data_IF_785945590158
#
_entry.id   IF_785945590158
#
_cell.length_a   1.000
_cell.length_b   1.000
_cell.length_c   1.000
_cell.angle_alpha   90.00
_cell.angle_beta   90.00
_cell.angle_gamma   90.00
#
_symmetry.space_group_name_H-M   'P 1'
#
loop_
_entity.id
_entity.type
_entity.pdbx_description
1 polymer ?
#
# COMPACT_ATOMS: atom_id res chain seq x y z
N UNK A 1 29.02 -8.27 1.34
CA UNK A 1 27.43 -8.41 2.45
C UNK A 1 27.08 -7.04 2.58
N UNK A 2 26.20 -6.21 1.93
CA UNK A 2 26.05 -4.94 1.99
C UNK A 2 25.60 -4.87 3.98
N UNK A 3 26.32 -3.53 4.37
CA UNK A 3 26.24 -3.54 5.59
C UNK A 3 25.15 -2.92 5.94
N UNK A 4 24.42 -3.18 6.31
CA UNK A 4 22.94 -3.18 7.14
C UNK A 4 22.85 -2.85 8.73
N UNK A 5 22.62 -1.01 8.58
CA UNK A 5 22.68 -0.17 10.26
C UNK A 5 20.97 -0.43 10.86
N UNK A 6 20.72 -1.26 11.74
CA UNK A 6 19.77 -0.66 12.65
C UNK A 6 19.57 -0.07 13.94
N UNK A 7 18.68 1.02 13.98
CA UNK A 7 17.84 1.26 15.06
C UNK A 7 16.33 0.98 15.81
N UNK A 8 16.38 0.93 17.00
CA UNK A 8 15.34 0.75 17.62
C UNK A 8 14.70 1.88 18.40
N UNK A 9 14.21 2.08 18.99
CA UNK A 9 13.87 2.91 20.13
C UNK A 9 13.79 2.37 21.30
N UNK A 10 14.87 2.71 22.22
CA UNK A 10 15.35 2.11 23.41
C UNK A 10 14.15 1.75 24.49
N UNK A 11 12.53 2.74 24.50
CA UNK A 11 11.74 2.28 25.28
C UNK A 11 10.32 1.50 24.81
N UNK A 12 10.38 -0.02 25.24
CA UNK A 12 9.17 -0.36 24.43
C UNK A 12 7.77 0.60 24.51
N UNK A 13 6.64 0.34 23.48
CA UNK A 13 5.52 0.84 23.70
C UNK A 13 4.84 -0.46 24.53
N UNK A 14 4.01 0.39 25.12
CA UNK A 14 2.87 -0.33 26.07
C UNK A 14 1.72 -0.57 25.15
N UNK A 15 1.10 -1.53 25.46
CA UNK A 15 -0.55 -1.66 24.69
C UNK A 15 -1.65 -1.26 25.54
N UNK A 16 -1.00 -0.19 26.61
CA UNK A 16 -2.41 0.88 27.16
C UNK A 16 -2.59 2.10 25.90
N UNK A 17 -1.79 2.35 25.62
CA UNK A 17 -2.42 3.37 24.44
C UNK A 17 -3.55 3.20 23.58
N UNK A 18 -4.56 3.73 22.94
CA UNK A 18 -5.33 3.87 21.85
C UNK A 18 -4.66 4.09 20.63
N UNK A 19 -3.93 4.66 20.29
CA UNK A 19 -2.90 4.63 19.71
C UNK A 19 -1.58 5.71 19.81
N UNK A 20 -0.41 5.02 19.06
CA UNK A 20 0.67 4.89 19.15
C UNK A 20 1.00 5.70 17.33
N UNK A 21 1.47 6.80 17.35
CA UNK A 21 2.33 7.43 16.39
C UNK A 21 3.66 8.16 16.11
N UNK A 22 3.82 7.46 15.22
CA UNK A 22 5.27 8.54 14.79
C UNK A 22 5.47 8.79 13.56
N UNK A 23 5.67 10.01 13.07
CA UNK A 23 6.41 10.48 11.49
C UNK A 23 7.87 10.52 11.17
N UNK A 24 8.66 10.16 10.39
CA UNK A 24 9.90 9.75 10.06
C UNK A 24 9.58 11.55 8.23
N UNK A 25 10.58 12.55 8.87
CA UNK A 25 10.51 12.89 7.96
C UNK A 25 12.38 13.01 6.98
N UNK A 26 12.32 12.34 5.81
CA UNK A 26 13.79 12.40 5.28
C UNK A 26 13.90 13.93 4.45
N UNK A 27 15.06 14.27 5.70
CA UNK A 27 15.60 15.43 4.98
C UNK A 27 16.46 15.30 3.87
N UNK A 28 17.63 14.66 3.75
CA UNK A 28 18.40 13.98 3.05
C UNK A 28 18.11 12.26 2.64
N UNK A 29 18.67 12.26 1.44
CA UNK A 29 18.62 10.61 1.12
C UNK A 29 19.67 11.03 -0.15
N UNK A 30 20.61 10.11 -0.16
CA UNK A 30 21.69 9.49 -1.11
C UNK A 30 21.32 9.09 -2.67
N UNK A 31 22.21 9.06 -3.28
CA UNK A 31 21.45 9.10 -4.80
C UNK A 31 21.07 7.59 -5.30
N UNK A 32 21.90 6.63 -4.45
CA UNK A 32 21.75 5.19 -5.00
C UNK A 32 20.71 4.36 -3.91
N UNK A 33 19.70 4.96 -3.10
CA UNK A 33 19.20 4.62 -2.34
C UNK A 33 17.88 3.55 -2.62
N UNK A 34 18.06 2.75 -4.05
CA UNK A 34 17.35 1.66 -4.19
C UNK A 34 16.81 0.72 -2.92
N UNK A 35 15.87 0.52 -2.15
CA UNK A 35 15.85 -0.10 -1.49
C UNK A 35 16.61 -0.11 0.02
N UNK A 36 17.45 1.32 -0.02
CA UNK A 36 18.27 1.39 1.26
C UNK A 36 17.53 1.80 2.69
N UNK A 37 16.46 2.21 3.00
CA UNK A 37 15.77 2.88 3.54
C UNK A 37 14.82 1.70 4.22
N UNK A 38 14.26 1.81 5.24
CA UNK A 38 12.57 1.31 5.96
C UNK A 38 12.65 1.93 7.73
N UNK A 39 11.48 2.32 7.55
CA UNK A 39 10.90 2.18 8.79
C UNK A 39 9.65 1.52 9.24
N UNK A 40 9.27 1.19 10.30
CA UNK A 40 7.97 0.72 11.05
C UNK A 40 8.41 0.10 12.20
N UNK A 41 7.90 -1.27 12.88
CA UNK A 41 7.71 -2.13 13.89
C UNK A 41 8.72 -3.04 14.03
N UNK A 42 9.20 -3.50 15.53
CA UNK A 42 9.91 -5.21 15.41
C UNK A 42 9.12 -5.56 17.16
N UNK A 43 8.43 -6.22 17.20
CA UNK A 43 8.47 -6.93 18.42
C UNK A 43 9.67 -7.70 19.26
N UNK A 44 10.73 -8.08 19.48
CA UNK A 44 11.95 -8.53 18.94
C UNK A 44 12.49 -7.16 20.03
N UNK A 45 13.10 -7.87 20.96
CA UNK A 45 14.00 -7.09 21.89
C UNK A 45 15.27 -7.38 21.62
N UNK A 46 15.57 -8.34 21.05
CA UNK A 46 17.01 -8.92 20.51
C UNK A 46 16.77 -8.51 18.69
N UNK A 47 18.14 -7.27 18.37
CA UNK A 47 18.31 -7.24 17.11
C UNK A 47 20.18 -7.67 16.89
N UNK A 48 19.90 -9.00 15.85
CA UNK A 48 21.13 -9.28 15.48
C UNK A 48 21.60 -8.50 14.58
N UNK A 49 22.62 -7.40 15.31
CA UNK A 49 23.19 -6.37 14.78
C UNK A 49 23.93 -6.74 13.45
N UNK A 50 23.78 -5.88 12.55
CA UNK A 50 24.14 -6.58 11.00
C UNK A 50 23.23 -6.92 10.12
N UNK A 51 22.09 -7.35 10.73
CA UNK A 51 21.03 -7.99 9.76
C UNK A 51 19.80 -6.77 9.22
N UNK A 52 19.57 -6.82 8.53
CA UNK A 52 18.42 -6.06 8.05
C UNK A 52 17.16 -5.87 8.78
N UNK A 53 16.65 -5.23 9.30
CA UNK A 53 15.71 -4.86 10.47
C UNK A 53 14.12 -5.77 10.04
N UNK A 54 13.77 -5.64 9.14
CA UNK A 54 12.79 -6.26 8.69
C UNK A 54 12.47 -7.45 8.00
N UNK A 55 13.85 -7.74 7.89
CA UNK A 55 14.36 -9.87 7.37
C UNK A 55 13.68 -10.56 8.63
N UNK A 56 13.57 -10.31 9.96
CA UNK A 56 12.67 -10.90 10.58
C UNK A 56 11.53 -11.17 10.79
N UNK A 57 10.68 -12.62 11.26
CA UNK A 57 9.65 -12.43 10.87
C UNK A 57 8.48 -11.93 11.95
N UNK A 58 9.22 -11.11 12.78
CA UNK A 58 8.32 -9.93 13.75
C UNK A 58 7.92 -8.72 13.78
N UNK A 59 9.12 -8.61 12.52
CA UNK A 59 9.05 -6.99 12.03
C UNK A 59 8.59 -6.45 10.77
N UNK A 60 8.02 -5.16 10.85
CA UNK A 60 7.21 -4.82 9.83
C UNK A 60 7.67 -3.47 8.83
N UNK A 61 7.61 -3.02 8.04
CA UNK A 61 8.64 -1.91 7.76
C UNK A 61 8.20 -1.73 6.48
N UNK A 62 7.96 -0.61 6.47
CA UNK A 62 7.90 0.40 5.23
C UNK A 62 9.01 0.92 4.23
N UNK A 63 9.48 0.07 3.23
CA UNK A 63 10.50 0.96 2.51
C UNK A 63 10.79 2.08 1.77
N UNK A 64 11.82 2.34 1.45
CA UNK A 64 11.75 4.05 0.63
C UNK A 64 11.60 3.66 -0.90
N UNK A 65 11.28 2.00 -1.33
CA UNK A 65 10.86 1.72 -2.90
C UNK A 65 8.98 2.16 -2.26
N UNK A 66 8.34 2.15 -1.64
CA UNK A 66 6.90 2.26 -1.56
C UNK A 66 6.30 0.55 -1.19
N UNK A 67 6.79 -0.21 -0.30
CA UNK A 67 6.56 -1.53 -0.52
C UNK A 67 7.05 -2.00 1.08
N UNK A 68 5.86 -2.50 1.56
CA UNK A 68 6.06 -3.42 2.93
C UNK A 68 7.14 -4.47 2.86
N UNK A 69 7.92 -4.44 4.09
CA UNK A 69 9.06 -5.76 4.27
C UNK A 69 8.66 -6.33 5.11
N UNK A 70 8.45 -7.50 5.56
CA UNK A 70 8.71 -8.27 6.33
C UNK A 70 9.01 -9.80 6.09
N UNK A 71 9.55 -10.60 7.05
CA UNK A 71 10.29 -11.24 7.15
C UNK A 71 11.51 -11.70 5.62
N UNK A 72 12.13 -10.77 5.38
CA UNK A 72 12.57 -10.37 4.06
C UNK A 72 12.07 -10.58 2.67
N UNK A 73 10.31 -10.70 2.74
CA UNK A 73 9.45 -10.60 1.44
C UNK A 73 9.26 -8.80 1.16
N UNK A 74 9.47 -8.66 0.05
CA UNK A 74 8.69 -7.26 -0.62
C UNK A 74 7.72 -7.44 -1.06
N UNK A 75 6.33 -6.75 -0.72
CA UNK A 75 5.40 -6.31 -1.62
C UNK A 75 4.73 -5.34 -1.40
N UNK A 76 4.06 -5.19 -2.48
CA UNK A 76 3.66 -3.83 -3.22
C UNK A 76 2.53 -3.47 -2.05
N UNK A 77 2.73 -2.22 -1.12
CA UNK A 77 1.79 -1.62 -0.21
C UNK A 77 1.19 0.25 -0.57
N UNK A 78 2.51 0.87 -0.62
CA UNK A 78 2.51 2.40 -1.19
C UNK A 78 2.14 2.62 -2.80
N UNK A 79 1.96 3.78 -2.75
CA UNK A 79 1.28 4.03 -4.19
C UNK A 79 2.77 4.58 -5.19
N UNK A 80 3.37 4.54 -4.23
CA UNK A 80 4.91 4.91 -4.66
C UNK A 80 6.10 5.17 -3.80
N UNK A 81 7.41 5.01 -4.12
CA UNK A 81 8.82 5.93 -3.78
C UNK A 81 8.75 6.45 -2.98
N UNK A 82 9.11 6.95 -1.56
CA UNK A 82 9.35 8.14 -1.19
C UNK A 82 10.83 8.38 -1.19
N UNK A 83 10.93 9.37 -0.95
CA UNK A 83 12.14 10.34 -1.48
C UNK A 83 12.58 11.86 -0.03
N UNK A 84 13.52 12.57 -0.20
CA UNK A 84 13.90 13.31 0.83
C UNK A 84 12.28 14.26 0.36
N UNK A 85 12.32 15.32 1.66
CA UNK A 85 11.34 15.81 1.68
C UNK A 85 9.72 15.01 2.27
N UNK A 86 9.67 13.97 2.16
CA UNK A 86 8.22 13.11 2.20
C UNK A 86 8.60 12.69 3.66
N UNK A 87 7.30 12.67 4.40
CA UNK A 87 6.76 12.26 5.94
C UNK A 87 6.25 11.23 5.92
N UNK A 88 6.67 10.12 6.28
CA UNK A 88 6.07 8.65 7.07
C UNK A 88 5.94 8.61 7.93
N UNK A 89 4.42 8.39 8.16
CA UNK A 89 3.95 7.93 9.59
C UNK A 89 4.28 6.75 9.78
N UNK A 90 4.21 5.89 10.88
CA UNK A 90 3.85 4.40 12.12
C UNK A 90 3.31 4.70 12.46
N UNK A 91 2.33 4.14 12.81
CA UNK A 91 0.99 3.90 13.72
C UNK A 91 0.59 2.38 13.96
N UNK A 92 0.56 2.43 15.28
CA UNK A 92 -0.49 1.41 15.95
C UNK A 92 -1.53 1.56 16.67
N UNK A 93 -2.26 1.29 16.59
CA UNK A 93 -3.83 1.41 17.51
C UNK A 93 -5.01 0.15 17.32
N UNK A 94 -5.57 0.42 18.02
CA UNK A 94 -6.71 -0.46 18.64
C UNK A 94 -7.65 -0.68 17.27
N UNK A 95 -7.48 -1.70 16.95
CA UNK A 95 -8.40 -2.36 15.26
C UNK A 95 -10.13 -2.65 16.31
N UNK A 96 -9.58 -3.49 17.33
CA UNK A 96 -10.86 -3.83 18.07
C UNK A 96 -10.38 -3.67 19.67
N UNK A 97 -11.29 -4.20 20.38
CA UNK A 97 -11.16 -4.10 21.97
C UNK A 97 -10.33 -5.53 22.22
N UNK A 98 -9.78 -6.68 21.23
CA UNK A 98 -8.53 -7.52 21.58
C UNK A 98 -7.45 -7.38 20.27
N UNK A 99 -7.49 -6.36 19.28
CA UNK A 99 -7.06 -6.93 18.41
C UNK A 99 -5.90 -5.03 18.23
N UNK A 100 -4.86 -5.19 17.95
CA UNK A 100 -3.95 -4.18 17.55
C UNK A 100 -3.31 -4.07 16.00
N UNK A 101 -4.02 -3.10 15.45
CA UNK A 101 -2.89 -3.17 14.13
C UNK A 101 -2.05 -2.06 13.74
N UNK A 102 -0.36 -2.64 12.73
CA UNK A 102 0.38 -1.52 12.54
C UNK A 102 -0.33 -0.91 11.52
N UNK A 103 -0.14 0.43 10.86
CA UNK A 103 -0.38 1.17 9.57
C UNK A 103 0.52 1.92 9.25
N UNK A 104 0.84 2.07 8.11
CA UNK A 104 1.28 3.48 7.95
C UNK A 104 1.41 4.65 7.45
N UNK A 105 1.27 5.50 6.74
CA UNK A 105 1.37 6.99 6.33
C UNK A 105 1.98 7.84 5.45
N UNK A 106 1.86 8.23 4.54
CA UNK A 106 2.25 8.88 3.31
C UNK A 106 2.40 10.20 2.90
N UNK A 107 2.88 11.31 3.57
CA UNK A 107 2.25 12.70 3.27
C UNK A 107 1.50 13.21 4.32
N UNK A 108 0.53 12.26 4.94
CA UNK A 108 -0.30 12.66 6.32
C UNK A 108 -1.67 11.84 5.69
N UNK A 109 -1.51 11.00 4.45
CA UNK A 109 -2.49 10.28 4.11
C UNK A 109 -2.34 8.75 4.34
N UNK A 110 -3.52 8.75 4.92
CA UNK A 110 -3.22 6.68 5.50
C UNK A 110 -3.74 5.49 3.92
N UNK A 111 -2.58 4.22 4.28
CA UNK A 111 -1.91 3.64 3.46
C UNK A 111 -2.71 2.32 3.94
N UNK A 112 -3.19 2.47 5.07
CA UNK A 112 -3.99 0.67 5.60
C UNK A 112 -3.22 0.06 6.36
N UNK A 113 -3.65 -1.02 7.03
CA UNK A 113 -3.39 -2.24 7.95
C UNK A 113 -2.60 -2.93 7.04
N UNK A 114 -1.35 -2.92 7.98
CA UNK A 114 -0.43 -3.76 7.11
C UNK A 114 -0.22 -5.26 7.67
N UNK A 115 -0.89 -5.17 9.12
CA UNK A 115 -0.37 -6.39 9.86
C UNK A 115 -1.25 -6.33 11.15
N UNK A 116 -2.07 -7.11 11.94
CA UNK A 116 -2.50 -7.12 13.14
C UNK A 116 -1.89 -8.44 14.09
N UNK A 117 -2.32 -7.86 15.74
CA UNK A 117 -1.99 -8.64 16.85
C UNK A 117 -3.37 -9.08 17.67
N UNK A 118 -3.39 -9.85 17.76
CA UNK A 118 -4.60 -10.61 18.97
C UNK A 118 -4.10 -10.22 20.17
N UNK A 119 -2.96 -9.89 20.79
CA UNK A 119 -2.32 -9.88 22.15
C UNK A 119 -1.40 -8.58 22.45
N UNK A 120 -2.39 -7.47 21.40
CA UNK A 120 -1.61 -6.49 21.85
C UNK A 120 0.09 -6.09 22.34
N UNK A 121 0.71 -6.89 21.61
CA UNK A 121 2.12 -7.02 22.07
C UNK A 121 2.81 -6.42 22.25
N UNK A 122 3.95 -5.80 23.18
CA UNK A 122 4.68 -4.76 23.14
C UNK A 122 5.29 -4.23 22.08
N UNK A 123 5.62 -3.24 21.39
CA UNK A 123 5.94 -3.02 19.78
C UNK A 123 7.51 -2.21 20.28
N UNK A 124 8.25 -1.73 19.53
CA UNK A 124 9.02 -0.89 18.99
C UNK A 124 9.11 -0.36 18.00
N UNK A 125 9.54 0.94 17.80
CA UNK A 125 9.35 1.58 16.68
C UNK A 125 11.10 1.63 16.19
N UNK A 126 11.42 1.18 14.82
CA UNK A 126 12.51 0.80 14.08
C UNK A 126 12.89 1.20 12.76
N UNK A 127 13.73 1.77 12.56
CA UNK A 127 14.82 1.88 11.60
C UNK A 127 15.54 1.50 10.84
N UNK A 128 15.18 0.67 9.39
CA UNK A 128 16.54 0.09 8.72
C UNK A 128 17.34 0.73 7.59
N UNK A 129 18.62 0.61 8.13
CA UNK A 129 19.77 1.51 6.50
C UNK A 129 20.26 0.32 6.10
N UNK A 130 20.48 -0.04 4.94
CA UNK A 130 21.30 -0.66 3.73
C UNK A 130 22.08 0.14 3.29
N UNK A 131 23.61 0.09 3.13
CA UNK A 131 24.42 0.53 2.48
C UNK A 131 25.06 1.77 3.01
N UNK A 132 26.02 2.45 2.37
CA UNK A 132 26.71 3.45 2.26
C UNK A 132 25.84 5.15 2.50
N UNK A 133 25.27 5.63 3.41
CA UNK A 133 24.97 6.51 2.86
C UNK A 133 24.73 7.99 3.85
N UNK A 134 24.54 9.07 3.46
CA UNK A 134 24.18 10.46 3.85
C UNK A 134 22.81 10.45 4.12
N UNK A 135 22.30 9.43 5.35
CA UNK A 135 20.66 9.69 5.39
C UNK A 135 20.39 10.77 6.69
N UNK A 136 19.24 11.73 6.47
CA UNK A 136 18.90 12.46 7.73
C UNK A 136 17.82 11.92 7.72
N UNK A 137 17.38 11.37 8.94
CA UNK A 137 15.84 11.54 9.48
C UNK A 137 15.41 12.38 10.39
N UNK A 138 14.66 13.23 10.52
CA UNK A 138 13.84 13.80 11.53
C UNK A 138 12.43 12.73 11.95
N UNK A 139 12.82 13.06 13.72
CA UNK A 139 11.74 12.41 13.75
C UNK A 139 10.67 13.04 14.95
N UNK A 140 9.44 13.07 14.29
CA UNK A 140 8.16 13.87 15.01
C UNK A 140 7.51 12.60 15.99
N UNK A 141 7.71 12.61 17.37
CA UNK A 141 6.84 11.90 18.63
C UNK A 141 5.65 13.01 19.03
N UNK A 142 5.22 14.04 18.60
CA UNK A 142 4.59 15.16 19.02
C UNK A 142 5.15 15.82 19.56
N UNK A 143 5.73 16.30 19.67
CA UNK A 143 6.78 17.76 19.57
C UNK A 143 6.54 18.69 18.49
N UNK A 144 5.83 18.32 17.58
CA UNK A 144 5.29 19.32 16.46
C UNK A 144 4.28 18.51 16.20
N UNK A 145 3.36 19.35 15.50
CA UNK A 145 1.97 19.04 14.39
C UNK A 145 2.41 17.90 13.64
N UNK A 146 1.69 17.11 14.11
CA UNK A 146 1.59 15.70 12.90
C UNK A 146 0.96 16.17 11.75
N UNK A 147 1.86 15.74 10.39
CA UNK A 147 1.26 15.91 8.48
C UNK A 147 -0.24 14.90 8.52
N UNK A 148 -0.34 14.12 9.22
CA UNK A 148 -1.47 12.96 9.73
C UNK A 148 -1.81 13.71 10.91
N UNK A 149 -3.44 13.66 10.58
CA UNK A 149 -4.25 13.86 11.92
C UNK A 149 -4.50 12.36 12.43
N UNK A 150 -3.99 11.95 13.54
CA UNK A 150 -3.96 10.57 14.58
C UNK A 150 -5.40 10.48 14.80
N UNK A 151 -6.44 11.37 15.13
CA UNK A 151 -7.76 11.39 15.91
C UNK A 151 -8.59 10.56 14.42
N UNK A 152 -8.31 10.60 13.41
CA UNK A 152 -9.11 10.45 12.07
C UNK A 152 -8.55 9.14 11.75
N UNK A 153 -7.59 8.25 12.67
CA UNK A 153 -7.21 7.20 11.44
C UNK A 153 -8.61 5.79 11.14
N UNK A 154 -8.95 5.63 13.36
CA UNK A 154 -10.27 4.59 13.01
C UNK A 154 -11.40 5.00 11.72
N UNK A 155 -11.33 6.15 11.37
CA UNK A 155 -12.37 6.89 10.31
C UNK A 155 -11.53 6.06 9.05
N UNK A 156 -10.45 6.83 9.13
CA UNK A 156 -10.13 5.76 8.24
C UNK A 156 -9.91 4.73 7.09
N UNK A 157 -9.96 3.69 8.22
CA UNK A 157 -9.58 2.44 8.64
C UNK A 157 -11.37 1.94 8.09
N UNK A 158 -12.04 2.39 8.81
CA UNK A 158 -13.46 1.63 8.77
C UNK A 158 -14.23 2.45 7.18
N UNK A 159 -13.21 3.45 6.31
CA UNK A 159 -14.14 3.55 5.04
C UNK A 159 -12.87 3.04 4.40
N UNK A 160 -11.68 1.75 4.66
CA UNK A 160 -10.89 1.09 4.01
C UNK A 160 -9.99 2.17 2.66
N UNK A 161 -10.27 3.40 3.29
CA UNK A 161 -9.38 4.17 2.17
C UNK A 161 -8.38 3.59 1.53
N UNK A 162 -7.75 3.26 0.92
CA UNK A 162 -6.82 3.10 -0.35
C UNK A 162 -7.07 4.21 -0.62
N UNK A 163 -6.07 5.03 -0.64
CA UNK A 163 -5.47 6.61 -1.07
C UNK A 163 -6.61 6.57 -2.32
N UNK A 164 -7.72 7.55 -2.11
CA UNK A 164 -8.23 8.05 -3.36
C UNK A 164 -7.86 7.63 -4.65
N UNK A 165 -8.36 7.08 -5.55
CA UNK A 165 -7.54 6.34 -6.63
C UNK A 165 -7.76 7.56 -7.47
N UNK A 166 -8.35 9.05 -7.10
CA UNK A 166 -8.09 10.21 -7.77
C UNK A 166 -6.17 11.10 -7.27
N UNK A 167 -5.84 10.25 -6.57
CA UNK A 167 -4.40 10.91 -6.29
C UNK A 167 -3.60 10.18 -6.77
N UNK A 168 -3.70 9.18 -7.16
CA UNK A 168 -3.18 7.81 -7.96
C UNK A 168 -3.21 8.93 -9.24
N UNK A 169 -4.20 9.67 -9.92
CA UNK A 169 -4.38 10.13 -10.97
C UNK A 169 -3.94 11.71 -10.98
N UNK A 170 -3.53 11.92 -10.34
CA UNK A 170 -3.40 13.40 -9.91
C UNK A 170 -2.17 13.70 -10.59
N UNK A 171 -2.59 14.86 -11.68
CA UNK A 171 -1.74 15.90 -12.98
C UNK A 171 -0.06 15.34 -12.69
N UNK A 172 0.28 15.59 -11.42
CA UNK A 172 1.49 15.39 -10.96
C UNK A 172 2.47 13.83 -10.81
N UNK A 173 1.68 13.17 -11.09
CA UNK A 173 2.36 11.90 -11.51
C UNK A 173 3.18 12.06 -12.72
N UNK A 174 4.17 11.60 -12.90
CA UNK A 174 4.55 11.37 -14.44
C UNK A 174 4.16 10.59 -15.61
N UNK A 175 3.79 11.10 -16.35
CA UNK A 175 3.05 10.29 -17.28
C UNK A 175 3.35 9.11 -17.31
N UNK A 176 4.65 8.05 -17.33
CA UNK A 176 4.80 7.00 -17.80
C UNK A 176 4.49 5.49 -16.11
N UNK A 177 4.68 6.61 -14.80
CA UNK A 177 4.43 5.89 -13.97
C UNK A 177 3.01 5.38 -13.37
N UNK A 178 2.20 6.45 -13.78
CA UNK A 178 0.89 6.27 -13.13
C UNK A 178 0.38 5.28 -14.64
N UNK A 179 0.87 5.03 -15.57
CA UNK A 179 0.17 4.70 -16.36
C UNK A 179 0.65 2.73 -16.70
N UNK A 180 1.81 2.62 -15.80
CA UNK A 180 2.14 1.23 -15.26
C UNK A 180 1.39 1.05 -14.13
N UNK A 181 1.05 1.84 -13.39
CA UNK A 181 0.42 1.34 -11.80
C UNK A 181 -0.86 1.04 -12.60
N UNK A 182 -1.56 1.58 -13.47
CA UNK A 182 -3.08 1.10 -13.87
C UNK A 182 -3.05 -0.40 -14.60
N UNK A 183 -2.20 -0.61 -15.58
CA UNK A 183 -1.67 -2.04 -16.11
C UNK A 183 -2.18 -2.68 -15.39
N UNK A 184 -0.98 -2.63 -14.30
CA UNK A 184 -0.57 -3.58 -13.45
C UNK A 184 -2.07 -3.64 -12.09
N UNK A 185 -2.60 -2.52 -11.68
CA UNK A 185 -4.16 -2.81 -11.32
C UNK A 185 -4.93 -3.44 -11.55
N UNK A 186 -5.03 -2.95 -13.31
CA UNK A 186 -6.35 -3.83 -13.90
C UNK A 186 -6.01 -5.41 -14.54
N UNK A 187 -4.59 -5.73 -14.65
CA UNK A 187 -3.89 -6.98 -14.57
C UNK A 187 -4.47 -7.38 -13.65
N UNK A 188 -3.65 -7.21 -12.32
CA UNK A 188 -4.68 -7.68 -11.29
C UNK A 188 -5.81 -8.17 -10.84
N UNK A 189 -6.27 -6.68 -11.34
CA UNK A 189 -8.22 -6.92 -10.96
C UNK A 189 -8.68 -7.91 -12.08
N UNK A 190 -8.58 -8.02 -12.92
CA UNK A 190 -8.85 -9.31 -13.95
C UNK A 190 -8.43 -10.64 -13.49
N UNK A 191 -7.13 -11.31 -13.00
CA UNK A 191 -6.86 -12.24 -12.87
C UNK A 191 -7.35 -12.39 -11.11
N UNK A 192 -8.14 -11.74 -10.31
CA UNK A 192 -8.28 -11.67 -9.17
C UNK A 192 -10.20 -11.87 -9.66
N UNK A 193 -10.80 -11.41 -10.42
CA UNK A 193 -12.04 -12.04 -11.10
C UNK A 193 -12.04 -13.25 -12.01
N UNK A 194 -10.87 -13.73 -12.71
CA UNK A 194 -11.06 -14.63 -13.18
C UNK A 194 -10.60 -16.10 -12.12
N UNK A 195 -10.01 -16.42 -11.09
CA UNK A 195 -10.04 -17.07 -10.09
C UNK A 195 -11.14 -17.11 -9.18
N UNK A 196 -12.38 -16.15 -9.45
CA UNK A 196 -13.56 -15.75 -8.97
C UNK A 196 -14.27 -17.12 -9.70
N UNK A 197 -14.81 -16.75 -10.89
CA UNK A 197 -15.09 -17.85 -12.19
C UNK A 197 -14.87 -19.01 -11.46
N UNK A 198 -13.48 -19.94 -11.91
CA UNK A 198 -13.16 -20.65 -11.86
C UNK A 198 -13.46 -21.96 -10.01
N UNK A 199 -14.23 -20.67 -9.22
CA UNK A 199 -14.08 -21.30 -8.16
C UNK A 199 -15.60 -21.63 -7.67
N UNK A 200 -16.50 -21.48 -8.84
CA UNK A 200 -17.90 -21.75 -8.23
C UNK A 200 -18.16 -22.89 -9.34
N UNK A 201 -18.87 -24.13 -7.81
CA UNK A 201 -18.83 -25.02 -7.96
C UNK A 201 -20.13 -25.76 -8.25
N UNK A 202 -20.30 -26.68 -9.97
CA UNK A 202 -21.33 -26.73 -10.19
C UNK A 202 -21.81 -27.76 -8.94
N UNK A 203 -23.03 -27.35 -8.27
CA UNK A 203 -23.85 -28.22 -7.34
C UNK A 203 -23.52 -29.93 -7.55
N UNK A 204 -22.25 -30.47 -7.89
CA UNK A 204 -22.82 -32.11 -7.42
C UNK A 204 -23.11 -32.35 -5.98
N UNK A 205 -24.31 -32.33 -5.63
CA UNK A 205 -24.29 -33.45 -4.12
C UNK A 205 -23.88 -34.57 -3.81
N UNK A 206 -23.04 -33.82 -3.16
CA UNK A 206 -22.19 -35.13 -1.98
C UNK A 206 -20.66 -35.00 -1.66
N UNK A 207 -20.09 -34.98 -1.07
CA UNK A 207 -18.73 -35.08 -0.06
C UNK A 207 -18.67 -34.04 0.58
N UNK A 208 -18.42 -34.07 2.21
CA UNK A 208 -17.77 -33.35 3.36
C UNK A 208 -16.32 -33.81 3.27
N UNK A 209 -15.49 -33.24 2.82
CA UNK A 209 -13.88 -33.28 3.62
C UNK A 209 -13.28 -32.02 3.39
N UNK A 210 -12.89 -31.65 4.53
CA UNK A 210 -12.02 -30.02 4.52
C UNK A 210 -11.20 -30.23 4.35
N UNK A 211 -11.24 -28.90 3.77
CA UNK A 211 -10.27 -28.21 3.06
C UNK A 211 -10.03 -26.64 3.98
N UNK A 212 -8.96 -26.24 4.25
CA UNK A 212 -8.50 -25.15 5.15
C UNK A 212 -7.96 -23.99 3.74
N UNK A 213 -9.31 -23.39 3.41
CA UNK A 213 -9.40 -22.45 2.58
C UNK A 213 -8.57 -21.37 2.96
N UNK A 214 -7.48 -20.88 2.77
CA UNK A 214 -7.04 -19.17 2.86
C UNK A 214 -7.67 -18.51 2.39
N UNK A 215 -8.61 -17.92 2.98
CA UNK A 215 -10.04 -16.59 2.69
C UNK A 215 -9.52 -15.58 2.72
N UNK A 216 -8.96 -15.11 1.21
CA UNK A 216 -8.05 -14.30 0.89
C UNK A 216 -9.77 -12.98 0.74
N UNK A 217 -9.84 -12.14 1.23
CA UNK A 217 -10.87 -11.30 2.13
C UNK A 217 -11.43 -10.86 0.32
N UNK A 218 -12.16 -11.56 0.37
CA UNK A 218 -13.22 -11.09 -1.09
C UNK A 218 -14.13 -9.91 -0.99
N UNK A 219 -14.03 -9.11 0.39
CA UNK A 219 -14.65 -8.03 0.51
C UNK A 219 -13.86 -7.05 0.29
N UNK A 220 -12.76 -7.03 -0.23
CA UNK A 220 -11.48 -5.61 -0.82
C UNK A 220 -12.20 -5.66 -2.39
N UNK A 221 -12.55 -6.15 -3.36
CA UNK A 221 -13.12 -6.25 -4.74
C UNK A 221 -14.12 -6.20 -4.05
N UNK A 222 -15.36 -4.77 -3.44
CA UNK A 222 -16.58 -4.60 -3.67
C UNK A 222 -16.41 -3.89 -4.94
N UNK A 223 -17.93 -4.07 -5.81
CA UNK A 223 -18.46 -3.61 -6.80
C UNK A 223 -18.36 -2.51 -7.18
N UNK A 224 -18.01 -1.14 -5.99
CA UNK A 224 -17.97 0.15 -6.00
C UNK A 224 -16.06 0.54 -5.85
N UNK A 225 -15.87 -0.26 -5.73
CA UNK A 225 -13.57 -0.03 -5.86
C UNK A 225 -13.63 -0.37 -7.12
N UNK A 226 -14.14 -1.17 -7.58
CA UNK A 226 -13.80 -1.68 -9.31
C UNK A 226 -14.53 -0.42 -10.03
N UNK A 227 -15.53 -0.16 -9.97
CA UNK A 227 -16.58 1.50 -10.49
C UNK A 227 -15.69 2.30 -10.35
N UNK A 228 -15.15 2.69 -9.32
CA UNK A 228 -14.17 4.21 -9.05
C UNK A 228 -12.95 3.99 -9.81
N UNK A 229 -12.34 2.71 -9.52
CA UNK A 229 -10.91 2.24 -10.51
C UNK A 229 -11.46 2.75 -12.03
N UNK A 230 -12.27 2.08 -12.59
CA UNK A 230 -12.58 2.36 -13.96
C UNK A 230 -12.87 3.54 -14.46
N UNK A 231 -13.43 4.13 -13.87
CA UNK A 231 -13.75 5.91 -13.72
C UNK A 231 -12.58 6.79 -13.83
N UNK A 232 -11.48 6.69 -12.89
CA UNK A 232 -10.72 7.23 -12.61
C UNK A 232 -9.86 7.35 -13.86
N UNK A 233 -9.31 5.63 -14.27
CA UNK A 233 -8.84 5.15 -16.01
C UNK A 233 -9.34 5.99 -16.79
N UNK A 234 -10.54 5.75 -16.96
CA UNK A 234 -11.34 6.58 -18.27
C UNK A 234 -11.25 8.16 -17.92
N UNK A 235 -11.45 9.05 -16.75
CA UNK A 235 -10.90 10.28 -16.60
C UNK A 235 -9.82 10.69 -16.94
N UNK A 236 -8.71 10.01 -16.74
CA UNK A 236 -7.38 9.69 -17.23
C UNK A 236 -7.43 9.82 -18.67
N UNK A 237 -7.78 8.64 -19.38
CA UNK A 237 -7.29 8.34 -20.54
C UNK A 237 -8.34 9.68 -21.33
N UNK A 238 -9.50 10.53 -21.09
CA UNK A 238 -10.08 11.91 -21.45
C UNK A 238 -9.19 12.81 -21.19
N UNK A 239 -8.72 12.90 -20.53
CA UNK A 239 -7.41 13.63 -20.30
C UNK A 239 -6.28 13.75 -21.13
N UNK A 240 -6.01 12.64 -21.90
CA UNK A 240 -4.96 12.51 -22.63
C UNK A 240 -4.89 12.22 -23.69
N UNK A 241 -6.36 11.81 -24.09
CA UNK A 241 -6.81 12.09 -25.42
C UNK A 241 -6.97 13.56 -25.99
N UNK A 242 -6.84 14.41 -25.28
CA UNK A 242 -7.14 16.07 -25.27
C UNK A 242 -5.54 16.74 -25.79
N UNK A 243 -4.77 16.27 -25.20
CA UNK A 243 -3.57 16.14 -24.86
C UNK A 243 -2.45 16.02 -26.13
N UNK A 244 -3.19 15.18 -26.77
CA UNK A 244 -2.45 14.49 -28.11
C UNK A 244 -3.03 15.11 -29.29
N UNK A 245 -2.31 15.43 -29.64
CA UNK A 245 -2.35 16.50 -31.22
C UNK A 245 -2.65 15.42 -32.22
N UNK A 246 -3.40 16.19 -33.00
CA UNK A 246 -3.87 15.42 -34.09
C UNK A 246 -3.23 15.20 -35.30
N UNK A 247 -2.56 13.71 -35.74
CA UNK A 247 -1.39 13.24 -36.35
C UNK A 247 -0.11 12.63 -35.21
N UNK A 248 -0.06 12.96 -33.89
CA UNK A 248 0.87 12.04 -33.64
C UNK A 248 0.70 10.83 -32.93
N UNK A 249 1.17 9.86 -33.65
CA UNK A 249 1.29 8.38 -33.19
C UNK A 249 2.31 8.74 -31.98
N UNK A 250 1.84 8.92 -30.61
CA UNK A 250 2.08 8.74 -29.43
C UNK A 250 2.05 7.56 -28.68
N UNK A 251 2.70 6.93 -28.05
CA UNK A 251 2.74 6.01 -27.10
C UNK A 251 1.70 5.92 -26.37
N UNK A 252 1.36 7.40 -25.89
CA UNK A 252 0.32 7.55 -25.25
C UNK A 252 -1.47 7.47 -25.71
N UNK A 253 -1.29 7.26 -27.28
CA UNK A 253 -2.50 6.59 -27.87
C UNK A 253 -2.61 5.19 -27.83
N UNK A 254 -1.54 4.34 -28.06
CA UNK A 254 -1.16 3.06 -28.04
C UNK A 254 -2.06 2.54 -26.62
N UNK A 255 -1.52 3.59 -25.25
CA UNK A 255 -2.19 2.80 -24.22
C UNK A 255 -3.14 2.94 -23.63
N UNK A 256 -4.05 4.22 -23.94
CA UNK A 256 -5.51 5.12 -23.95
C UNK A 256 -6.32 3.68 -24.72
N UNK A 257 -5.76 3.05 -26.15
CA UNK A 257 -6.28 2.00 -26.61
C UNK A 257 -6.22 0.59 -25.71
N UNK A 258 -4.87 0.31 -25.26
CA UNK A 258 -5.43 -1.15 -24.34
C UNK A 258 -5.91 -0.64 -23.12
N UNK A 259 -6.28 0.96 -22.30
CA UNK A 259 -6.73 1.02 -21.32
C UNK A 259 -8.77 0.73 -21.68
N UNK A 260 -8.56 1.25 -22.89
CA UNK A 260 -10.29 0.98 -23.41
C UNK A 260 -10.57 -0.33 -23.66
N UNK A 261 -9.68 -1.35 -24.48
CA UNK A 261 -9.52 -2.68 -24.53
C UNK A 261 -9.67 -3.49 -23.35
N UNK A 262 -9.31 -2.82 -22.23
CA UNK A 262 -9.94 -4.12 -21.07
C UNK A 262 -10.91 -3.48 -20.54
N UNK A 263 -11.31 -2.42 -20.60
CA UNK A 263 -12.48 -1.63 -19.69
C UNK A 263 -13.62 -2.75 -20.68
N UNK A 264 -13.49 -2.37 -21.71
CA UNK A 264 -14.06 -3.14 -22.53
C UNK A 264 -14.43 -5.22 -22.32
N UNK A 265 -13.69 -5.36 -22.44
CA UNK A 265 -13.03 -7.08 -21.49
C UNK A 265 -14.05 -7.33 -20.40
N UNK A 266 -13.71 -6.12 -18.88
CA UNK A 266 -14.69 -6.06 -17.99
C UNK A 266 -15.73 -6.10 -18.47
N UNK A 267 -16.47 -5.24 -19.59
CA UNK A 267 -17.89 -5.10 -19.47
C UNK A 267 -18.31 -6.25 -20.24
N UNK A 268 -17.71 -6.88 -20.95
CA UNK A 268 -18.09 -7.76 -21.70
C UNK A 268 -18.13 -9.17 -21.11
N UNK A 269 -17.56 -8.99 -19.65
CA UNK A 269 -17.56 -10.93 -19.14
C UNK A 269 -19.28 -10.90 -18.37
N UNK A 270 -19.94 -10.10 -18.79
CA UNK A 270 -21.72 -10.06 -18.09
C UNK A 270 -21.46 -9.58 -16.62
N UNK A 271 -20.12 -8.69 -16.09
CA UNK A 271 -20.73 -7.99 -14.68
C UNK A 271 -21.96 -6.67 -15.24
N UNK A 272 -23.46 -7.70 -14.77
CA UNK A 272 -24.62 -7.11 -15.01
C UNK A 272 -24.40 -5.67 -13.59
N UNK A 273 -23.79 -4.50 -13.82
CA UNK A 273 -23.49 -3.56 -12.68
C UNK A 273 -24.09 -2.55 -14.30
N UNK A 274 -25.47 -1.71 -14.07
CA UNK A 274 -26.14 -0.77 -15.22
C UNK A 274 -24.65 0.62 -15.35
N UNK A 275 -24.29 1.12 -14.38
CA UNK A 275 -22.72 1.77 -13.91
C UNK A 275 -21.65 1.47 -14.90
N UNK A 276 -21.43 0.30 -15.19
CA UNK A 276 -20.34 -0.18 -16.37
C UNK A 276 -20.56 0.39 -17.62
N UNK A 277 -21.87 0.10 -17.90
CA UNK A 277 -22.25 0.28 -19.29
C UNK A 277 -22.42 2.03 -19.80
N UNK A 278 -22.77 2.55 -18.46
CA UNK A 278 -23.22 4.49 -18.57
C UNK A 278 -21.46 4.91 -18.40
N UNK A 279 -20.49 4.39 -18.61
CA UNK A 279 -19.09 4.67 -18.05
C UNK A 279 -18.35 4.71 -19.42
#
# INVERSE_FOLDING_TARGET
>A
PMSAAYAVFSTPLAPAEPLLYVEFTVSQLGVAAVDSLAVGVTLSHEVSMGAWPFAHTDAWGYTCLGTLCHANVLQPYGLRPWTAGDVIGCGVGSISESEQGVFFTYNGKYLGVVCTFRHQPTVRYAVGLRGQWALKLLLNLGQETFRFNPHTWKQCQATGFVAKIEDIFSPTVTNGLALEVCQLLLERTCLALDAQVEDTPEMTAGSSVAATKTQVNASVLSGKWLMQLLRAMLTFCTHKLRDIAPGEDSRDLSLVQRVLQLVCNISGRGVKHEGIRAV
#
